data_IF_052397648615
#
_entry.id   IF_052397648615
#
_cell.length_a   1.000
_cell.length_b   1.000
_cell.length_c   1.000
_cell.angle_alpha   90.00
_cell.angle_beta   90.00
_cell.angle_gamma   90.00
#
_symmetry.space_group_name_H-M   'P 1'
#
loop_
_entity.id
_entity.type
_entity.pdbx_description
1 polymer ?
#
# COMPACT_ATOMS: atom_id res chain seq x y z
N UNK A 1 4.57 23.28 0.38
CA UNK A 1 3.78 24.17 -0.93
C UNK A 1 3.08 22.73 -1.23
N UNK A 2 3.80 21.43 -1.26
CA UNK A 2 3.50 20.52 -1.68
C UNK A 2 2.61 19.99 -0.79
N UNK A 3 2.33 19.76 0.10
CA UNK A 3 1.43 19.27 1.26
C UNK A 3 -0.22 19.52 0.94
N UNK A 4 0.04 20.86 0.80
CA UNK A 4 -0.92 21.86 0.30
C UNK A 4 -2.08 21.35 -1.08
N UNK A 5 -0.89 21.20 -2.05
CA UNK A 5 -1.57 21.28 -3.11
C UNK A 5 -1.78 19.84 -3.78
N UNK A 6 -1.44 18.48 -3.19
CA UNK A 6 -1.18 17.25 -2.87
C UNK A 6 -2.86 17.19 -3.01
N UNK A 7 -3.10 17.29 -1.94
CA UNK A 7 -4.68 16.62 -0.94
C UNK A 7 -5.71 17.54 -1.65
N UNK A 8 -5.80 18.36 -1.75
CA UNK A 8 -6.78 19.80 -2.31
C UNK A 8 -6.96 19.22 -4.37
N UNK A 9 -6.18 18.62 -4.87
CA UNK A 9 -6.13 18.81 -6.54
C UNK A 9 -6.05 17.63 -7.39
N UNK A 10 -6.01 16.37 -6.10
CA UNK A 10 -5.90 14.88 -6.74
C UNK A 10 -6.92 13.91 -6.74
N UNK A 11 -6.91 13.15 -7.98
CA UNK A 11 -7.84 11.87 -8.06
C UNK A 11 -7.97 11.57 -6.87
N UNK A 12 -8.93 10.52 -5.97
CA UNK A 12 -8.90 9.74 -5.40
C UNK A 12 -8.06 9.08 -4.79
N UNK A 13 -7.73 7.93 -6.21
CA UNK A 13 -6.81 7.13 -5.90
C UNK A 13 -5.44 8.09 -5.51
N UNK A 14 -5.25 9.04 -6.27
CA UNK A 14 -3.60 9.58 -6.04
C UNK A 14 -3.31 9.92 -4.80
N UNK A 15 -4.47 10.73 -4.07
CA UNK A 15 -5.01 11.14 -2.65
C UNK A 15 -4.21 9.96 -1.96
N UNK A 16 -4.94 8.92 -2.18
CA UNK A 16 -4.65 7.80 -0.96
C UNK A 16 -3.36 7.63 -0.86
N UNK A 17 -2.46 7.66 -2.34
CA UNK A 17 -0.56 7.08 -2.18
C UNK A 17 -0.56 8.28 -1.51
N UNK A 18 -0.69 9.78 -1.87
CA UNK A 18 0.32 10.60 -1.12
C UNK A 18 -0.26 10.93 0.56
N UNK A 19 -1.31 10.61 0.86
CA UNK A 19 -1.81 10.16 2.14
C UNK A 19 -1.05 9.62 2.89
N UNK A 20 -0.15 8.30 2.43
CA UNK A 20 -0.08 7.08 3.05
C UNK A 20 1.52 7.95 2.63
N UNK A 21 2.39 8.31 1.76
CA UNK A 21 3.56 9.03 2.10
C UNK A 21 3.83 10.16 2.90
N UNK A 22 2.70 10.91 2.94
CA UNK A 22 2.55 12.05 4.02
C UNK A 22 2.64 11.34 5.91
N UNK A 23 2.09 10.14 5.97
CA UNK A 23 2.06 9.53 7.23
C UNK A 23 3.28 9.26 7.74
N UNK A 24 4.22 9.28 6.48
CA UNK A 24 6.15 9.06 7.07
C UNK A 24 6.65 10.19 7.64
N UNK A 25 5.96 11.59 6.99
CA UNK A 25 6.42 13.14 7.02
C UNK A 25 6.52 13.20 8.90
N UNK A 26 7.76 13.37 9.57
CA UNK A 26 7.85 14.16 10.77
C UNK A 26 8.04 14.98 10.70
N UNK A 27 8.81 15.88 9.62
CA UNK A 27 9.00 17.46 10.02
C UNK A 27 7.83 18.02 8.71
N UNK A 28 8.06 19.60 8.25
CA UNK A 28 7.17 20.80 7.80
C UNK A 28 5.79 20.60 7.57
N UNK A 29 5.52 20.25 9.06
CA UNK A 29 3.88 20.26 9.34
C UNK A 29 3.91 21.73 10.40
N UNK A 30 2.58 22.19 9.97
CA UNK A 30 2.10 23.29 10.64
C UNK A 30 0.17 22.95 11.40
N UNK A 31 -0.19 23.70 12.13
CA UNK A 31 -1.65 23.31 12.58
C UNK A 31 -2.55 23.15 11.60
N UNK A 32 -2.35 24.29 10.10
CA UNK A 32 -3.57 23.88 9.51
C UNK A 32 -3.47 22.60 8.50
N UNK A 33 -1.91 22.35 8.00
CA UNK A 33 -1.81 21.06 7.51
C UNK A 33 -2.34 20.20 7.69
N UNK A 34 -1.23 19.91 8.89
CA UNK A 34 -2.39 18.70 9.71
C UNK A 34 -4.15 18.62 9.99
N UNK A 35 -4.22 19.70 10.19
CA UNK A 35 -5.72 19.84 10.20
C UNK A 35 -6.63 19.24 8.73
N UNK A 36 -6.06 19.83 7.70
CA UNK A 36 -6.52 19.30 6.21
C UNK A 36 -5.94 17.85 5.82
N UNK A 37 -4.99 17.41 6.82
CA UNK A 37 -4.40 15.95 6.60
C UNK A 37 -5.52 15.00 7.09
N UNK A 38 -5.46 15.18 8.28
CA UNK A 38 -6.13 14.38 9.16
C UNK A 38 -7.72 14.31 8.59
N UNK A 39 -8.12 15.47 9.02
CA UNK A 39 -9.78 15.62 8.09
C UNK A 39 -10.09 15.29 6.90
N UNK A 40 -9.17 14.80 6.42
CA UNK A 40 -9.52 13.93 4.99
C UNK A 40 -9.25 12.51 4.79
N UNK A 41 -8.97 11.89 6.05
CA UNK A 41 -9.39 10.45 7.04
C UNK A 41 -10.61 10.29 7.26
N UNK A 42 -11.11 11.07 7.53
CA UNK A 42 -12.39 11.50 7.91
C UNK A 42 -13.63 11.15 7.24
N UNK A 43 -12.90 11.76 5.96
CA UNK A 43 -13.66 11.30 4.45
C UNK A 43 -13.49 10.06 4.44
N UNK A 44 -12.62 10.02 3.84
CA UNK A 44 -11.45 8.61 3.87
C UNK A 44 -12.34 7.14 4.30
N UNK A 45 -12.32 7.59 5.39
CA UNK A 45 -12.74 6.45 6.59
C UNK A 45 -14.37 6.04 6.56
N UNK A 46 -15.07 7.59 6.49
CA UNK A 46 -16.38 7.16 5.74
C UNK A 46 -16.63 6.89 4.74
N UNK A 47 -15.90 6.67 3.53
CA UNK A 47 -15.94 6.67 2.50
C UNK A 47 -16.69 4.88 2.42
N UNK A 48 -17.26 4.49 1.45
CA UNK A 48 -17.85 2.87 0.86
C UNK A 48 -16.86 2.22 0.37
N UNK A 49 -15.86 2.32 1.29
CA UNK A 49 -14.47 1.26 1.06
C UNK A 49 -14.69 -0.05 2.18
N UNK A 50 -14.38 -0.93 1.43
CA UNK A 50 -14.49 -2.28 2.21
C UNK A 50 -13.43 -2.54 3.50
N UNK A 51 -13.80 -3.56 4.01
CA UNK A 51 -13.01 -3.69 5.59
C UNK A 51 -11.69 -3.26 5.56
N UNK A 52 -11.11 -4.12 4.44
CA UNK A 52 -9.56 -3.97 4.07
C UNK A 52 -9.39 -2.74 4.09
N UNK A 53 -9.59 -2.14 3.17
CA UNK A 53 -9.03 -0.85 2.86
C UNK A 53 -9.40 -0.03 3.71
N UNK A 54 -10.64 0.26 4.94
CA UNK A 54 -10.56 1.23 6.07
C UNK A 54 -9.47 0.34 7.45
N UNK A 55 -9.25 -0.64 7.36
CA UNK A 55 -8.33 -1.09 8.03
C UNK A 55 -6.92 -0.62 7.94
N UNK A 56 -6.66 -0.77 6.60
CA UNK A 56 -5.62 -0.06 5.88
C UNK A 56 -5.44 1.10 6.28
N UNK A 57 -6.04 2.34 5.86
CA UNK A 57 -6.23 3.85 6.30
C UNK A 57 -6.13 3.97 7.61
N UNK A 58 -6.77 2.96 8.62
CA UNK A 58 -6.59 3.44 10.05
C UNK A 58 -5.20 3.09 10.46
N UNK A 59 -4.65 1.95 9.80
CA UNK A 59 -2.76 1.88 9.90
C UNK A 59 -1.97 3.00 9.39
N UNK A 60 -2.73 3.38 8.30
CA UNK A 60 -1.57 5.17 7.80
C UNK A 60 -2.26 6.18 8.85
N UNK A 61 -3.33 6.24 9.32
CA UNK A 61 -3.50 7.02 10.11
C UNK A 61 -3.22 7.05 11.40
N UNK A 62 -2.82 6.03 11.83
CA UNK A 62 -2.34 5.50 13.42
C UNK A 62 -0.82 5.98 13.57
N UNK A 63 -0.12 5.80 12.19
CA UNK A 63 1.01 6.38 11.82
C UNK A 63 1.15 7.74 11.82
N UNK A 64 0.67 8.39 11.19
CA UNK A 64 0.46 9.70 11.20
C UNK A 64 0.40 10.30 12.70
N UNK A 65 -0.48 9.99 13.34
CA UNK A 65 -0.63 10.33 15.04
C UNK A 65 0.36 10.05 15.45
N UNK A 66 1.07 8.94 15.17
CA UNK A 66 2.27 8.52 15.83
C UNK A 66 3.54 10.25 15.88
N UNK A 67 3.58 10.67 14.68
CA UNK A 67 4.32 11.90 14.59
C UNK A 67 4.09 13.13 15.11
N UNK A 68 2.35 13.26 15.55
CA UNK A 68 1.96 14.51 16.24
C UNK A 68 2.60 14.89 17.50
N UNK A 69 2.48 16.14 18.03
CA UNK A 69 2.84 15.99 19.50
C UNK A 69 1.56 15.44 20.22
N UNK A 70 2.56 15.80 21.23
CA UNK A 70 1.23 14.46 22.42
C UNK A 70 0.55 15.51 22.42
N UNK A 71 0.55 16.89 23.13
CA UNK A 71 -0.46 17.88 23.25
C UNK A 71 -1.63 18.04 22.40
N UNK A 72 -1.09 17.76 20.90
CA UNK A 72 -2.35 17.94 19.83
C UNK A 72 -3.19 16.56 19.29
N UNK A 73 -2.74 15.69 19.92
CA UNK A 73 -2.90 14.33 19.47
C UNK A 73 -4.16 14.05 19.71
N UNK A 74 -5.30 14.15 20.69
CA UNK A 74 -6.42 14.11 20.95
C UNK A 74 -7.45 14.74 20.25
N UNK A 75 -6.86 16.20 19.41
CA UNK A 75 -7.69 16.85 18.68
C UNK A 75 -7.43 16.16 16.98
N UNK A 76 -6.05 15.45 16.87
CA UNK A 76 -6.04 15.67 15.58
C UNK A 76 -6.58 13.65 15.27
N UNK A 77 -6.61 13.14 16.37
CA UNK A 77 -7.57 11.91 16.57
C UNK A 77 -9.26 11.92 16.64
N UNK A 78 -9.59 12.92 16.90
CA UNK A 78 -10.93 13.47 17.13
C UNK A 78 -11.42 13.71 15.66
N UNK A 79 -10.62 14.97 15.01
CA UNK A 79 -11.07 15.38 13.61
C UNK A 79 -11.14 14.15 12.40
N UNK A 80 -9.75 13.24 12.63
CA UNK A 80 -9.64 12.31 11.46
C UNK A 80 -10.71 11.43 11.27
N UNK A 81 -11.39 11.11 12.62
CA UNK A 81 -12.95 9.88 12.67
C UNK A 81 -12.36 8.66 13.41
N UNK A 82 -12.88 8.46 14.30
CA UNK A 82 -13.27 6.93 14.73
C UNK A 82 -13.52 5.76 13.97
N UNK A 83 -12.49 5.08 13.49
CA UNK A 83 -12.47 3.77 13.21
C UNK A 83 -12.57 2.31 13.86
N UNK A 84 -13.78 2.02 14.19
CA UNK A 84 -13.55 0.73 15.15
C UNK A 84 -13.60 -0.51 14.12
N UNK A 85 -12.24 -1.07 13.84
CA UNK A 85 -12.32 -2.09 13.03
C UNK A 85 -13.09 -3.53 13.38
N UNK A 86 -14.10 -4.00 12.29
CA UNK A 86 -15.22 -5.02 12.54
C UNK A 86 -13.81 -6.01 12.49
N UNK A 87 -13.44 -6.89 13.63
CA UNK A 87 -12.17 -8.02 14.03
C UNK A 87 -11.68 -8.84 12.34
N UNK A 88 -11.33 -8.29 11.80
CA UNK A 88 -10.79 -9.06 10.70
C UNK A 88 -9.40 -8.16 9.94
N UNK A 89 -9.36 -7.13 10.52
CA UNK A 89 -8.04 -6.37 10.15
C UNK A 89 -7.36 -5.75 11.76
N UNK A 90 -8.06 -5.43 12.80
CA UNK A 90 -7.95 -5.22 14.23
C UNK A 90 -6.83 -6.52 14.48
N UNK A 91 -6.74 -7.22 13.81
CA UNK A 91 -5.56 -8.70 13.99
C UNK A 91 -4.69 -8.63 13.01
N UNK A 92 -4.03 -7.66 12.12
CA UNK A 92 -3.02 -7.71 11.85
C UNK A 92 -1.90 -7.34 12.55
N UNK A 93 -0.80 -8.35 12.64
CA UNK A 93 0.34 -8.06 13.53
C UNK A 93 0.79 -6.49 13.33
N UNK A 94 1.28 -6.54 14.88
CA UNK A 94 2.13 -5.08 14.09
C UNK A 94 4.05 -5.48 14.21
N UNK A 95 4.51 -4.54 13.76
CA UNK A 95 6.18 -5.15 14.39
C UNK A 95 6.57 -5.09 14.94
N UNK A 96 7.56 -5.68 15.15
CA UNK A 96 8.19 -6.39 16.73
C UNK A 96 8.77 -4.84 16.83
N UNK A 97 9.60 -4.52 16.41
CA UNK A 97 10.28 -3.09 16.26
C UNK A 97 10.33 -1.42 15.82
N UNK A 98 11.32 -0.98 16.35
CA UNK A 98 10.24 0.53 15.41
C UNK A 98 11.49 0.16 13.63
N UNK A 99 10.67 0.83 12.73
CA UNK A 99 10.93 0.37 11.38
C UNK A 99 11.86 1.62 11.29
N UNK A 100 12.35 1.06 10.31
CA UNK A 100 14.16 1.93 9.53
C UNK A 100 13.45 2.65 8.16
N UNK A 101 14.38 4.01 8.24
CA UNK A 101 14.09 3.87 6.55
C UNK A 101 15.22 3.33 5.91
N UNK A 102 14.34 2.62 4.94
CA UNK A 102 14.86 1.80 3.97
C UNK A 102 15.62 2.93 2.76
N UNK A 103 17.03 3.17 1.89
CA UNK A 103 16.80 3.08 0.72
C UNK A 103 17.43 2.08 0.02
N UNK A 104 17.90 2.77 -1.43
CA UNK A 104 18.20 1.50 -2.45
C UNK A 104 19.47 0.85 -2.26
N UNK A 105 20.33 1.89 -1.13
CA UNK A 105 21.56 1.34 -0.73
C UNK A 105 21.66 0.38 0.47
N UNK A 106 20.90 1.23 1.30
CA UNK A 106 20.80 -0.26 2.58
C UNK A 106 19.96 -1.00 2.80
N UNK A 107 19.20 -1.36 1.62
CA UNK A 107 17.83 -2.56 1.50
C UNK A 107 18.58 -3.58 0.81
N UNK A 108 19.60 -3.39 -0.21
CA UNK A 108 20.63 -4.57 -0.64
C UNK A 108 21.40 -5.09 0.50
N UNK A 109 22.14 -4.55 1.14
CA UNK A 109 22.90 -5.16 2.10
C UNK A 109 22.09 -6.00 3.07
N UNK A 110 20.78 -5.30 4.00
CA UNK A 110 20.24 -6.39 4.85
C UNK A 110 19.57 -7.41 4.10
N UNK A 111 19.03 -7.44 2.64
CA UNK A 111 18.15 -8.33 2.47
C UNK A 111 19.11 -9.66 2.09
N UNK A 112 20.60 -9.01 1.09
CA UNK A 112 21.62 -10.09 1.04
C UNK A 112 21.52 -10.60 2.21
N UNK A 113 22.44 -9.91 2.44
CA UNK A 113 23.40 -10.07 4.21
C UNK A 113 22.51 -11.16 5.33
N UNK A 114 20.89 -10.76 4.95
CA UNK A 114 20.23 -11.61 5.53
C UNK A 114 19.81 -13.00 4.90
N UNK A 115 20.07 -12.80 3.70
CA UNK A 115 19.69 -13.99 3.55
C UNK A 115 20.51 -15.09 3.17
N UNK A 116 21.88 -14.77 3.04
CA UNK A 116 22.90 -15.86 2.63
C UNK A 116 22.94 -16.61 3.81
N UNK A 117 22.54 -16.64 4.82
CA UNK A 117 22.94 -17.31 6.50
C UNK A 117 21.20 -17.08 6.90
N UNK A 118 20.47 -17.61 6.67
CA UNK A 118 18.96 -17.08 7.07
C UNK A 118 18.61 -18.26 7.76
N UNK A 119 18.61 -17.96 9.58
CA UNK A 119 17.94 -18.98 10.45
C UNK A 119 16.79 -18.17 10.61
N UNK A 120 15.70 -18.04 10.11
CA UNK A 120 14.27 -17.71 10.52
C UNK A 120 13.22 -19.11 9.83
N UNK A 121 12.12 -18.44 10.26
CA UNK A 121 11.01 -20.12 9.91
C UNK A 121 9.72 -18.79 9.10
N UNK A 122 9.09 -19.89 8.37
CA UNK A 122 7.47 -19.59 7.97
C UNK A 122 7.01 -18.64 8.79
N UNK A 123 6.47 -18.57 10.22
CA UNK A 123 5.74 -18.13 10.83
C UNK A 123 5.98 -16.80 10.92
N UNK A 124 7.32 -16.43 11.40
CA UNK A 124 7.96 -15.40 11.17
C UNK A 124 7.78 -14.45 9.55
N UNK A 125 8.13 -15.04 8.41
CA UNK A 125 7.94 -14.75 7.53
C UNK A 125 6.49 -14.23 6.71
N UNK A 126 5.57 -15.02 7.34
CA UNK A 126 4.27 -14.38 7.55
C UNK A 126 3.57 -13.79 8.14
N UNK A 127 4.24 -13.47 9.18
CA UNK A 127 3.73 -12.81 10.07
C UNK A 127 4.49 -11.07 9.71
N UNK A 128 5.55 -11.01 9.46
CA UNK A 128 6.23 -9.68 8.45
C UNK A 128 5.44 -9.25 7.49
N UNK A 129 4.89 -10.58 6.44
CA UNK A 129 3.96 -9.92 5.26
C UNK A 129 2.48 -9.40 5.77
N UNK A 130 2.17 -9.78 6.56
CA UNK A 130 1.08 -9.08 7.44
C UNK A 130 1.40 -8.06 7.90
N UNK A 131 2.48 -7.45 8.71
CA UNK A 131 3.12 -6.59 9.59
C UNK A 131 3.15 -5.03 8.66
N UNK A 132 3.73 -5.67 7.55
CA UNK A 132 3.94 -4.64 5.97
C UNK A 132 2.79 -4.59 5.22
N UNK A 133 1.55 -4.69 5.72
CA UNK A 133 0.26 -4.74 5.09
C UNK A 133 0.21 -5.61 3.40
N UNK A 134 1.02 -6.28 3.27
CA UNK A 134 1.21 -7.10 2.22
C UNK A 134 0.33 -7.51 1.60
N UNK A 135 -0.47 -8.52 3.03
CA UNK A 135 -1.44 -9.71 2.61
C UNK A 135 -2.80 -8.50 2.69
N UNK A 136 -3.17 -7.31 2.52
CA UNK A 136 -4.26 -6.52 1.98
C UNK A 136 -4.53 -6.74 0.60
N UNK A 137 -3.32 -6.68 -0.09
CA UNK A 137 -3.42 -6.72 -1.80
C UNK A 137 -2.95 -7.81 -2.45
N UNK A 138 -1.89 -8.57 -1.45
CA UNK A 138 -1.37 -9.39 -2.47
C UNK A 138 -1.93 -11.25 -1.68
N UNK A 139 -2.17 -12.26 -2.27
CA UNK A 139 -2.41 -13.14 -2.25
C UNK A 139 -0.97 -14.12 -2.21
N UNK A 140 -1.26 -15.16 -1.14
CA UNK A 140 0.07 -16.37 -0.94
C UNK A 140 -0.91 -17.34 -1.07
N UNK A 141 -0.77 -18.43 -1.10
CA UNK A 141 -1.36 -19.59 -1.14
C UNK A 141 -2.56 -19.83 -0.83
N UNK A 142 -3.37 -19.11 -1.83
CA UNK A 142 -5.08 -18.50 -1.33
C UNK A 142 -5.15 -18.07 0.01
N UNK A 143 -4.33 -17.33 0.39
CA UNK A 143 -4.72 -16.38 1.76
C UNK A 143 -4.61 -15.07 1.72
N UNK A 144 -5.41 -14.14 1.63
CA UNK A 144 -4.98 -12.59 1.43
C UNK A 144 -5.87 -11.60 0.12
N UNK A 145 -5.84 -10.74 -0.15
CA UNK A 145 -6.06 -9.51 -0.75
C UNK A 145 -6.35 -10.29 -2.38
N UNK A 146 -6.60 -9.61 -3.42
CA UNK A 146 -6.67 -9.74 -4.78
C UNK A 146 -6.61 -8.46 -5.56
N UNK A 147 -6.69 -7.42 -4.75
CA UNK A 147 -6.55 -6.04 -5.24
C UNK A 147 -4.47 -6.28 -6.21
N UNK A 148 -3.76 -6.63 -5.76
CA UNK A 148 -2.51 -7.33 -6.15
C UNK A 148 -2.27 -8.65 -7.13
N UNK A 149 -1.70 -8.94 -7.17
CA UNK A 149 -0.86 -10.40 -8.13
C UNK A 149 -0.29 -11.24 -7.05
N UNK A 150 -1.38 -12.75 -6.99
CA UNK A 150 -0.78 -13.82 -6.26
C UNK A 150 0.53 -13.55 -6.42
N UNK A 151 1.15 -14.07 -5.15
CA UNK A 151 2.85 -13.70 -4.92
C UNK A 151 3.42 -15.58 -4.75
N UNK A 152 2.58 -16.45 -4.90
CA UNK A 152 2.64 -17.83 -4.45
C UNK A 152 3.81 -18.25 -5.37
N UNK A 153 3.66 -17.93 -6.40
CA UNK A 153 4.77 -18.06 -7.82
C UNK A 153 5.24 -17.31 -8.33
N UNK A 154 5.87 -16.29 -7.60
CA UNK A 154 6.77 -14.53 -7.74
C UNK A 154 8.21 -15.11 -7.93
N UNK A 155 8.72 -16.21 -7.03
CA UNK A 155 10.51 -16.28 -7.27
C UNK A 155 10.74 -17.25 -8.18
N UNK A 156 9.27 -17.95 -8.93
CA UNK A 156 9.63 -18.86 -10.52
C UNK A 156 9.85 -17.93 -11.24
N UNK A 157 9.85 -16.42 -11.45
CA UNK A 157 9.31 -15.60 -12.70
C UNK A 157 10.51 -14.46 -12.36
N UNK A 158 10.67 -14.21 -10.88
CA UNK A 158 11.51 -12.66 -10.32
C UNK A 158 12.42 -12.95 -9.40
N UNK A 159 13.72 -12.75 -9.95
CA UNK A 159 14.81 -12.65 -8.85
C UNK A 159 14.55 -12.10 -7.94
N UNK A 160 15.24 -12.20 -6.93
CA UNK A 160 15.23 -11.55 -5.13
C UNK A 160 15.62 -10.42 -5.22
N UNK A 161 16.67 -9.75 -6.71
CA UNK A 161 16.42 -8.08 -6.95
C UNK A 161 15.44 -7.85 -7.68
N UNK A 162 14.49 -8.07 -8.51
CA UNK A 162 13.58 -7.85 -8.72
C UNK A 162 12.31 -7.64 -8.37
N UNK A 163 12.26 -8.78 -7.21
CA UNK A 163 10.99 -8.46 -6.43
C UNK A 163 11.81 -7.24 -4.93
N UNK A 164 12.77 -7.24 -4.79
CA UNK A 164 12.98 -5.79 -3.97
C UNK A 164 12.85 -4.82 -4.41
N UNK A 165 13.34 -4.40 -5.82
CA UNK A 165 12.87 -3.62 -6.55
C UNK A 165 11.42 -2.93 -6.96
N UNK A 166 10.90 -4.15 -7.31
CA UNK A 166 9.13 -3.74 -7.09
C UNK A 166 8.50 -3.22 -5.71
N UNK A 167 8.80 -4.02 -4.45
CA UNK A 167 8.46 -3.34 -3.35
C UNK A 167 9.06 -1.72 -3.01
N UNK A 168 10.17 -1.55 -3.12
CA UNK A 168 11.19 -0.51 -2.77
C UNK A 168 10.93 0.84 -4.03
N UNK A 169 10.68 0.30 -5.35
CA UNK A 169 10.07 1.70 -6.16
C UNK A 169 9.02 1.10 -6.93
N UNK A 170 7.88 0.59 -6.73
CA UNK A 170 7.14 0.22 -7.35
C UNK A 170 6.41 1.22 -8.35
N UNK A 171 6.99 2.31 -8.82
CA UNK A 171 6.36 3.25 -9.53
C UNK A 171 7.09 3.12 -10.50
N UNK A 172 8.15 2.65 -10.96
CA UNK A 172 9.32 2.80 -11.95
C UNK A 172 8.85 1.37 -12.95
N UNK A 173 8.26 0.10 -12.22
CA UNK A 173 7.92 -0.55 -13.35
C UNK A 173 6.18 -0.76 -13.05
N UNK A 174 5.39 -0.65 -13.47
CA UNK A 174 3.59 -1.05 -13.48
C UNK A 174 3.27 -1.73 -14.41
N UNK A 175 2.92 -3.19 -13.75
CA UNK A 175 2.41 -4.08 -14.38
C UNK A 175 0.74 -3.48 -15.33
N UNK A 176 0.38 -3.26 -16.44
CA UNK A 176 -0.44 -3.25 -17.01
C UNK A 176 -2.06 -3.89 -16.73
N UNK A 177 -1.19 -4.90 -16.35
CA UNK A 177 -2.78 -5.68 -15.57
C UNK A 177 -3.06 -5.16 -14.53
N UNK A 178 -2.13 -4.74 -13.51
CA UNK A 178 -2.86 -3.65 -11.90
C UNK A 178 -2.49 -1.85 -12.36
N UNK A 179 -2.09 -1.50 -13.16
CA UNK A 179 -1.90 -0.39 -13.40
C UNK A 179 -3.47 0.57 -13.68
N UNK A 180 -3.29 1.50 -12.65
CA UNK A 180 -4.55 2.11 -13.28
C UNK A 180 -4.52 3.62 -14.28
N UNK A 181 -5.50 3.52 -14.80
CA UNK A 181 -6.06 4.26 -16.30
C UNK A 181 -6.18 5.90 -15.44
N UNK A 182 -5.76 7.01 -15.84
CA UNK A 182 -6.18 8.55 -15.69
C UNK A 182 -6.81 8.68 -16.90
N UNK A 183 -7.67 9.31 -16.46
CA UNK A 183 -9.07 9.84 -17.71
C UNK A 183 -9.54 11.43 -16.98
N UNK A 184 -8.74 11.77 -18.41
CA UNK A 184 -9.37 13.18 -18.69
C UNK A 184 -10.41 13.41 -19.43
N UNK A 185 -11.10 13.94 -18.27
CA UNK A 185 -12.71 14.55 -18.86
C UNK A 185 -12.96 16.04 -19.77
N UNK A 186 -13.95 16.29 -20.30
CA UNK A 186 -14.19 17.72 -20.92
C UNK A 186 -14.49 18.37 -19.58
N UNK A 187 -15.06 18.67 -18.65
CA UNK A 187 -15.47 19.33 -17.81
C UNK A 187 -13.89 19.76 -16.60
N UNK A 188 -12.88 19.16 -17.03
CA UNK A 188 -11.55 19.58 -16.62
C UNK A 188 -11.44 18.45 -15.43
N UNK A 189 -12.35 17.30 -15.22
CA UNK A 189 -12.03 16.48 -14.06
C UNK A 189 -11.08 15.47 -14.60
N UNK A 190 -11.10 14.66 -13.28
CA UNK A 190 -9.83 13.86 -13.57
C UNK A 190 -10.02 12.39 -12.77
N UNK A 191 -10.10 11.63 -13.25
CA UNK A 191 -10.52 10.50 -12.50
C UNK A 191 -9.47 9.25 -12.62
N UNK A 192 -9.17 8.59 -12.02
CA UNK A 192 -8.16 7.36 -12.15
C UNK A 192 -8.88 5.98 -11.33
N UNK A 193 -8.46 4.85 -11.96
CA UNK A 193 -8.84 3.77 -11.79
C UNK A 193 -8.42 2.62 -12.30
N UNK A 194 -8.55 1.17 -12.04
CA UNK A 194 -8.52 0.05 -12.84
C UNK A 194 -9.33 0.13 -13.69
N UNK A 195 -9.40 -0.40 -15.13
CA UNK A 195 -10.99 -0.88 -15.99
C UNK A 195 -11.39 -2.25 -15.25
N UNK A 196 -12.59 -1.96 -15.47
CA UNK A 196 -12.86 -3.14 -14.82
C UNK A 196 -13.73 -3.81 -16.26
N UNK A 197 -14.55 -3.06 -17.09
CA UNK A 197 -15.15 -3.40 -17.62
C UNK A 197 -15.59 -2.32 -18.87
N UNK A 198 -15.10 -2.14 -20.59
CA UNK A 198 -15.54 -1.46 -21.47
C UNK A 198 -15.76 -2.20 -22.60
N UNK A 199 -17.92 -1.28 -22.35
CA UNK A 199 -18.66 -2.04 -23.16
C UNK A 199 -19.31 -0.67 -23.79
N UNK A 200 -19.86 -0.90 -25.12
CA UNK A 200 -20.71 0.02 -25.72
C UNK A 200 -20.60 1.58 -25.45
N UNK A 201 -20.99 2.07 -25.30
CA UNK A 201 -20.64 3.88 -24.95
C UNK A 201 -19.97 4.37 -23.46
N UNK A 202 -19.83 3.37 -22.66
CA UNK A 202 -19.05 3.14 -21.14
C UNK A 202 -17.72 2.48 -21.19
N UNK A 203 -16.88 3.05 -19.75
CA UNK A 203 -15.94 2.85 -19.54
C UNK A 203 -16.27 2.07 -18.19
N UNK A 204 -16.51 1.30 -17.42
CA UNK A 204 -16.61 0.78 -15.75
C UNK A 204 -15.05 0.79 -15.56
N UNK A 205 -14.61 1.66 -14.21
CA UNK A 205 -13.61 2.28 -13.45
C UNK A 205 -13.57 1.50 -12.23
N UNK A 206 -12.54 1.13 -11.44
CA UNK A 206 -12.28 0.74 -10.27
C UNK A 206 -11.72 1.60 -9.37
N UNK A 207 -11.92 2.67 -8.90
CA UNK A 207 -11.02 3.78 -8.34
C UNK A 207 -10.21 3.50 -6.96
N UNK A 208 -10.82 2.25 -6.43
CA UNK A 208 -10.35 1.74 -5.00
C UNK A 208 -10.03 0.20 -5.19
N UNK A 209 -8.89 -0.26 -5.53
CA UNK A 209 -8.62 -1.53 -5.63
C UNK A 209 -8.59 -2.28 -4.46
N UNK A 210 -9.32 -2.12 -3.39
CA UNK A 210 -9.82 -2.62 -2.22
C UNK A 210 -10.95 -2.38 -2.03
N UNK A 211 -11.45 -2.11 -2.99
CA UNK A 211 -13.25 -2.22 -3.08
C UNK A 211 -13.77 -2.58 -4.46
N UNK A 212 -13.82 -3.68 -4.69
CA UNK A 212 -14.02 -4.29 -6.36
C UNK A 212 -15.53 -3.74 -6.36
N UNK A 213 -16.57 -3.76 -5.52
CA UNK A 213 -17.84 -3.22 -5.87
C UNK A 213 -18.34 -1.69 -6.18
N UNK A 214 -17.07 -0.72 -5.78
CA UNK A 214 -17.24 0.57 -6.21
C UNK A 214 -16.59 0.80 -7.54
N UNK A 215 -17.51 1.14 -8.24
CA UNK A 215 -17.37 1.49 -9.87
C UNK A 215 -18.05 2.67 -9.74
N UNK A 216 -16.93 3.22 -10.90
CA UNK A 216 -17.20 4.80 -11.65
C UNK A 216 -17.83 4.00 -13.09
N UNK A 217 -18.87 4.70 -13.64
CA UNK A 217 -18.94 4.73 -15.00
C UNK A 217 -18.72 5.49 -15.59
N UNK A 218 -17.91 6.01 -16.75
CA UNK A 218 -17.33 7.06 -17.55
C UNK A 218 -18.30 6.90 -18.74
N UNK A 219 -18.53 7.82 -18.93
CA UNK A 219 -19.15 8.13 -21.16
C UNK A 219 -17.72 8.20 -21.87
N UNK A 220 -18.07 7.24 -22.57
CA UNK A 220 -16.67 7.47 -23.88
C UNK A 220 -16.66 9.30 -24.14
N UNK A 221 -18.05 9.78 -24.33
CA UNK A 221 -17.85 10.87 -25.40
C UNK A 221 -17.43 11.97 -24.40
N UNK A 222 -17.35 11.83 -22.87
CA UNK A 222 -16.97 12.38 -21.98
C UNK A 222 -15.15 12.31 -21.64
N UNK A 223 -14.65 11.71 -22.30
CA UNK A 223 -13.02 11.78 -22.33
C UNK A 223 -12.47 12.34 -23.03
N UNK A 224 -11.98 13.40 -22.97
CA UNK A 224 -11.07 14.21 -23.39
C UNK A 224 -9.33 12.93 -23.89
N UNK A 225 -8.82 12.48 -22.80
CA UNK A 225 -7.50 11.92 -23.03
C UNK A 225 -7.62 10.31 -21.67
N UNK A 226 -7.29 9.30 -22.18
CA UNK A 226 -7.16 8.48 -21.10
C UNK A 226 -5.39 8.05 -21.48
N UNK A 227 -4.83 7.87 -20.17
CA UNK A 227 -3.24 7.40 -20.06
C UNK A 227 -3.09 6.75 -18.87
N UNK A 228 -1.81 5.32 -18.66
CA UNK A 228 -1.45 4.62 -17.90
C UNK A 228 -1.13 5.61 -16.33
N UNK A 229 -1.83 5.55 -15.31
CA UNK A 229 -1.28 6.22 -14.37
C UNK A 229 0.35 6.23 -13.67
N UNK A 230 1.19 7.07 -13.82
CA UNK A 230 2.41 7.00 -13.54
C UNK A 230 2.58 6.43 -12.19
N UNK A 231 1.85 6.21 -10.86
CA UNK A 231 1.43 6.68 -10.26
C UNK A 231 0.81 4.92 -9.89
N UNK A 232 1.73 3.73 -8.96
CA UNK A 232 1.49 2.38 -8.43
C UNK A 232 0.44 2.37 -7.50
N UNK A 233 -0.73 1.31 -7.72
CA UNK A 233 -1.27 1.66 -6.74
C UNK A 233 -0.67 0.31 -5.30
N UNK A 234 -0.03 0.55 -5.82
CA UNK A 234 1.13 -0.58 -4.50
C UNK A 234 1.61 0.40 -3.95
N UNK A 235 1.75 0.74 -2.60
CA UNK A 235 2.33 1.91 -2.02
C UNK A 235 4.26 1.44 -1.51
N UNK A 236 4.45 2.82 -2.06
CA UNK A 236 6.00 2.71 -1.87
C UNK A 236 6.38 2.80 0.23
N UNK A 237 6.94 2.34 0.19
CA UNK A 237 8.10 2.94 1.88
C UNK A 237 7.20 1.52 2.76
N UNK A 238 6.32 0.35 1.99
CA UNK A 238 6.08 -0.52 2.97
C UNK A 238 6.56 -1.01 4.30
N UNK A 239 8.21 -1.05 3.46
CA UNK A 239 9.27 -1.93 4.20
C UNK A 239 9.75 -1.24 5.46
N UNK A 240 9.34 0.17 5.21
CA UNK A 240 9.74 1.01 6.63
C UNK A 240 9.38 1.08 7.55
N UNK A 241 8.29 0.58 7.91
CA UNK A 241 7.42 -0.39 9.02
C UNK A 241 8.23 -1.58 10.01
N UNK A 242 8.60 -2.42 9.06
CA UNK A 242 9.71 -3.27 9.38
C UNK A 242 11.03 -3.01 10.21
N UNK A 243 11.23 -3.65 10.93
CA UNK A 243 13.12 -3.77 11.08
C UNK A 243 13.53 -4.83 10.53
N UNK A 244 14.89 -4.73 10.46
CA UNK A 244 16.08 -5.32 8.92
C UNK A 244 15.61 -6.70 9.39
N UNK A 245 15.57 -7.54 10.64
CA UNK A 245 15.25 -8.93 10.73
C UNK A 245 13.87 -9.12 10.34
N UNK A 246 12.90 -8.60 10.46
CA UNK A 246 11.25 -8.44 10.01
C UNK A 246 11.35 -8.38 8.36
N UNK A 247 12.44 -7.46 7.69
CA UNK A 247 12.62 -7.28 6.27
C UNK A 247 13.12 -8.60 5.61
N UNK A 248 14.09 -9.48 6.64
CA UNK A 248 14.65 -10.42 5.70
C UNK A 248 14.00 -11.62 5.90
N UNK A 249 12.91 -11.73 6.91
CA UNK A 249 11.94 -13.02 6.83
C UNK A 249 11.07 -12.64 6.04
N UNK A 250 10.58 -11.16 5.74
CA UNK A 250 9.55 -11.29 4.31
C UNK A 250 10.18 -11.49 3.13
N UNK A 251 11.38 -11.14 2.79
CA UNK A 251 11.98 -11.57 1.43
C UNK A 251 12.06 -13.45 1.30
N UNK A 252 12.53 -14.23 3.09
CA UNK A 252 12.32 -15.49 2.60
C UNK A 252 11.55 -15.81 2.74
N UNK A 253 10.03 -15.22 3.04
CA UNK A 253 8.39 -16.15 3.19
C UNK A 253 8.05 -15.58 1.29
N UNK A 254 8.12 -14.64 0.34
CA UNK A 254 7.84 -14.59 -0.88
C UNK A 254 9.14 -15.44 -1.39
N UNK A 255 10.18 -15.49 -1.22
CA UNK A 255 11.34 -16.30 -2.02
C UNK A 255 10.58 -17.74 -1.92
N UNK A 256 9.89 -17.93 -0.37
CA UNK A 256 9.77 -19.91 -0.80
C UNK A 256 8.27 -19.64 -0.95
N UNK A 257 7.51 -19.04 -1.59
CA UNK A 257 6.02 -18.48 -2.24
C UNK A 257 5.34 -19.43 -1.12
N UNK A 258 5.78 -19.24 0.40
CA UNK A 258 4.90 -19.48 1.29
C UNK A 258 5.01 -20.84 1.59
N UNK A 259 6.53 -21.35 1.46
CA UNK A 259 6.06 -22.96 1.54
C UNK A 259 7.04 -23.21 2.49
N UNK A 260 6.66 -23.90 4.20
CA UNK A 260 7.40 -24.34 4.41
C UNK A 260 8.70 -25.47 4.92
N UNK A 261 8.42 -26.19 3.35
CA UNK A 261 9.40 -26.96 3.11
C UNK A 261 10.61 -26.51 2.39
N UNK A 262 10.76 -25.27 1.65
CA UNK A 262 11.70 -24.78 1.06
C UNK A 262 13.11 -24.89 1.45
N UNK A 263 14.13 -24.81 0.77
CA UNK A 263 15.33 -25.01 1.16
C UNK A 263 15.90 -24.37 1.83
N UNK A 264 15.13 -22.79 1.72
CA UNK A 264 15.60 -21.47 2.69
C UNK A 264 15.39 -21.60 4.24
N UNK A 265 14.18 -22.76 4.74
CA UNK A 265 13.94 -22.94 6.12
C UNK A 265 14.58 -24.12 6.43
N UNK A 266 15.13 -25.61 5.47
CA UNK A 266 15.15 -26.65 5.91
C UNK A 266 16.87 -26.95 5.85
N UNK A 267 17.71 -25.58 5.22
CA UNK A 267 18.57 -26.34 4.80
C UNK A 267 19.21 -26.78 3.87
N UNK A 268 18.30 -28.01 3.77
CA UNK A 268 18.60 -29.04 2.48
C UNK A 268 18.52 -28.21 1.21
N UNK A 269 19.89 -29.40 0.25
CA UNK A 269 20.36 -28.66 -1.36
C UNK A 269 19.07 -29.37 -1.91
#
# INVERSE_FOLDING_TARGET
>A
PLIRDVIAKMPPSEAIYYGMLLSNAKNGWNKDLRTRYFSWYFDVLGSKGGMSFKAYMENVRQRALSHVPEKERDYFQEISGVYSPTSAVADLPQPFGPGKNYTGENMGDVVWGGLDNYIGNIKAGKRAFASANCVLCHRMRGEGGAAGPDLTQAHTKFSTYDLMFAIYSPNDEISDQYANTLFHLKDDAKLAGRIKSEAGDSIVIMPNPFNESYTISIAKSAILKKELSPVSPMPPALLNRLNEQEVVDLFAYIIAGGDENHKIYTGKE
#
